data_IF_319118261008
#
_entry.id   IF_319118261008
#
_cell.length_a   1.000
_cell.length_b   1.000
_cell.length_c   1.000
_cell.angle_alpha   90.00
_cell.angle_beta   90.00
_cell.angle_gamma   90.00
#
_symmetry.space_group_name_H-M   'P 1'
#
loop_
_entity.id
_entity.type
_entity.pdbx_description
1 polymer ?
#
# COMPACT_ATOMS: atom_id res chain seq x y z
N UNK A 1 27.88 6.54 -41.91
CA UNK A 1 27.32 7.16 -40.81
C UNK A 1 25.90 6.16 -41.00
N UNK A 2 25.71 5.89 -39.05
CA UNK A 2 24.85 4.44 -38.76
C UNK A 2 23.65 5.76 -38.32
N UNK A 3 22.67 5.32 -39.27
CA UNK A 3 21.67 6.03 -38.67
C UNK A 3 20.67 6.02 -37.51
N UNK A 4 20.50 6.79 -36.49
CA UNK A 4 19.57 6.48 -35.33
C UNK A 4 18.72 5.37 -35.30
N UNK A 5 18.26 4.40 -34.82
CA UNK A 5 17.70 3.54 -34.56
C UNK A 5 16.44 4.60 -33.79
N UNK A 6 15.30 4.77 -34.46
CA UNK A 6 14.09 5.30 -33.99
C UNK A 6 13.40 4.48 -32.92
N UNK A 7 13.44 4.64 -31.50
CA UNK A 7 12.69 4.07 -30.66
C UNK A 7 11.19 3.86 -31.25
N UNK A 8 10.29 3.09 -31.38
CA UNK A 8 9.11 2.93 -31.65
C UNK A 8 8.50 3.98 -30.62
N UNK A 9 7.71 5.05 -31.54
CA UNK A 9 6.59 5.72 -30.37
C UNK A 9 5.64 5.25 -29.91
N UNK A 10 5.55 4.82 -28.56
CA UNK A 10 4.60 3.42 -27.96
C UNK A 10 4.98 2.91 -26.30
N UNK A 11 6.69 2.74 -26.72
CA UNK A 11 6.70 1.73 -25.32
C UNK A 11 7.87 2.97 -24.47
N UNK A 12 7.50 2.64 -23.33
CA UNK A 12 8.14 4.04 -22.20
C UNK A 12 9.44 3.50 -22.25
N UNK A 13 9.77 4.30 -21.44
CA UNK A 13 11.75 3.78 -20.37
C UNK A 13 10.79 2.67 -19.88
N UNK A 14 12.26 2.20 -19.75
CA UNK A 14 12.14 0.44 -19.05
C UNK A 14 11.50 0.92 -17.26
N UNK A 15 11.38 2.02 -17.12
CA UNK A 15 11.50 2.25 -15.26
C UNK A 15 10.25 2.83 -15.58
N UNK A 16 9.07 2.97 -16.16
CA UNK A 16 7.83 3.89 -16.35
C UNK A 16 7.64 2.92 -17.00
N UNK A 17 7.58 2.01 -17.76
CA UNK A 17 7.16 0.60 -18.45
C UNK A 17 6.74 -0.59 -16.98
N UNK A 18 7.68 -0.79 -16.37
CA UNK A 18 7.83 -0.91 -15.09
C UNK A 18 7.27 -0.70 -13.83
N UNK A 19 6.77 0.65 -13.75
CA UNK A 19 6.28 1.30 -12.60
C UNK A 19 4.35 1.02 -13.16
N UNK A 20 4.31 1.13 -14.79
CA UNK A 20 2.91 0.83 -15.09
C UNK A 20 2.47 -0.22 -15.27
N UNK A 21 3.35 -1.17 -15.45
CA UNK A 21 3.02 -2.74 -14.69
C UNK A 21 2.34 -2.83 -13.47
N UNK A 22 3.67 -2.32 -12.38
CA UNK A 22 3.21 -2.99 -11.07
C UNK A 22 1.84 -1.80 -11.07
N UNK A 23 1.47 -0.86 -11.28
CA UNK A 23 0.13 -0.31 -10.83
C UNK A 23 -0.91 -0.74 -11.81
N UNK A 24 -0.97 -1.33 -13.11
CA UNK A 24 -1.96 -2.11 -13.86
C UNK A 24 -2.02 -3.46 -12.55
N UNK A 25 -1.32 -3.98 -12.04
CA UNK A 25 -1.00 -5.01 -11.20
C UNK A 25 -2.12 -5.20 -10.11
N UNK A 26 -1.56 -3.84 -9.44
CA UNK A 26 -2.23 -2.99 -8.29
C UNK A 26 -3.58 -2.93 -8.23
N UNK A 27 -3.77 -1.95 -9.51
CA UNK A 27 -5.82 -2.05 -9.94
C UNK A 27 -6.51 -3.08 -9.84
N UNK A 28 -5.87 -4.49 -10.43
CA UNK A 28 -6.42 -5.43 -10.38
C UNK A 28 -6.21 -6.16 -8.83
N UNK A 29 -5.72 -5.61 -7.79
CA UNK A 29 -6.37 -6.49 -6.51
C UNK A 29 -7.16 -5.59 -6.04
N UNK A 30 -7.98 -6.32 -5.87
CA UNK A 30 -9.33 -5.33 -5.25
C UNK A 30 -8.90 -5.08 -3.05
N UNK A 31 -8.53 -3.82 -2.72
CA UNK A 31 -7.63 -3.73 -2.16
C UNK A 31 -9.03 -4.21 -0.50
N UNK A 32 -8.21 -4.70 0.78
CA UNK A 32 -8.90 -4.92 1.81
C UNK A 32 -9.36 -3.74 2.52
N UNK A 33 -10.39 -3.44 2.47
CA UNK A 33 -11.04 -2.08 3.12
C UNK A 33 -11.32 -2.46 4.76
N UNK A 34 -10.19 -1.93 6.08
CA UNK A 34 -10.55 -1.97 7.21
C UNK A 34 -11.40 -0.40 7.62
N UNK A 35 -12.20 -0.40 8.17
CA UNK A 35 -12.27 0.64 8.81
C UNK A 35 -12.82 0.29 10.32
N UNK A 36 -12.49 1.94 10.72
CA UNK A 36 -11.75 1.78 12.46
C UNK A 36 -12.03 3.36 12.54
N UNK A 37 -11.90 3.64 14.07
CA UNK A 37 -12.03 5.23 14.23
C UNK A 37 -10.66 5.40 15.23
N UNK A 38 -10.28 6.84 14.59
CA UNK A 38 -8.47 6.82 14.92
C UNK A 38 -8.95 7.61 16.33
N UNK A 39 -8.29 8.18 16.92
CA UNK A 39 -7.35 8.73 18.08
C UNK A 39 -8.38 9.91 18.60
N UNK A 40 -8.71 10.69 16.93
CA UNK A 40 -9.47 11.97 17.18
C UNK A 40 -11.02 11.75 17.07
N UNK A 41 -11.70 10.65 16.93
CA UNK A 41 -13.01 10.41 16.58
C UNK A 41 -13.45 9.73 15.67
N UNK A 42 -11.96 10.41 14.17
CA UNK A 42 -13.04 10.46 12.84
C UNK A 42 -13.22 8.67 12.29
N UNK A 43 -14.14 8.46 11.80
CA UNK A 43 -13.90 7.14 11.01
C UNK A 43 -12.77 7.45 9.43
N UNK A 44 -11.91 6.08 9.49
CA UNK A 44 -11.05 6.29 8.45
C UNK A 44 -11.67 4.48 7.94
N UNK A 45 -11.63 4.55 6.57
CA UNK A 45 -10.77 3.67 6.02
C UNK A 45 -9.18 3.34 5.70
N UNK A 46 -9.12 2.04 5.76
CA UNK A 46 -7.58 2.03 5.06
C UNK A 46 -7.62 0.75 4.41
N UNK A 47 -7.09 0.98 3.21
CA UNK A 47 -6.84 0.47 2.01
C UNK A 47 -5.82 -0.66 2.13
N UNK A 48 -5.96 -1.94 2.12
CA UNK A 48 -4.42 -2.79 2.82
C UNK A 48 -4.25 -3.73 1.20
N UNK A 49 -3.28 -3.79 0.79
CA UNK A 49 -2.58 -5.10 0.09
C UNK A 49 -2.72 -6.67 0.54
N UNK A 50 -2.40 -7.47 -0.22
CA UNK A 50 -3.21 -9.26 0.13
C UNK A 50 -1.93 -8.85 1.75
N UNK A 51 -0.73 -8.70 1.43
CA UNK A 51 0.19 -9.22 2.16
C UNK A 51 -0.02 -8.10 3.48
N UNK A 52 -0.41 -6.67 3.78
CA UNK A 52 -0.53 -6.22 4.85
C UNK A 52 -1.89 -7.20 5.33
N UNK A 53 -2.96 -7.16 4.86
CA UNK A 53 -4.41 -7.96 5.76
C UNK A 53 -3.44 -9.39 6.40
N UNK A 54 -2.43 -10.16 5.66
CA UNK A 54 -1.98 -11.54 6.01
C UNK A 54 -1.04 -10.98 7.52
N UNK A 55 -0.20 -10.01 7.45
CA UNK A 55 0.18 -9.18 8.55
C UNK A 55 -0.85 -8.76 9.36
N UNK A 56 -1.44 -7.98 9.12
CA UNK A 56 -3.20 -7.06 10.21
C UNK A 56 -3.81 -8.49 10.64
N UNK A 57 -3.70 -10.03 10.23
CA UNK A 57 -4.46 -10.65 10.74
C UNK A 57 -3.49 -11.23 12.05
N UNK A 58 -2.35 -11.53 11.72
CA UNK A 58 -1.20 -12.09 12.44
C UNK A 58 -1.07 -11.44 13.91
N UNK A 59 -1.07 -10.31 13.67
CA UNK A 59 -1.01 -8.96 14.94
C UNK A 59 -2.59 -9.17 15.78
N UNK A 60 -3.50 -9.45 14.65
CA UNK A 60 -4.92 -8.78 15.66
C UNK A 60 -5.08 -10.42 16.49
N UNK A 61 -4.46 -11.55 15.59
CA UNK A 61 -4.46 -13.17 16.36
C UNK A 61 -4.01 -13.01 17.25
N UNK A 62 -2.60 -12.52 17.68
CA UNK A 62 -1.44 -12.76 18.18
C UNK A 62 -2.10 -12.23 19.74
N UNK A 63 -2.63 -10.79 19.45
CA UNK A 63 -3.16 -9.87 20.20
C UNK A 63 -4.99 -10.39 21.16
N UNK A 64 -5.43 -11.37 20.00
CA UNK A 64 -6.72 -11.67 20.64
C UNK A 64 -7.86 -10.28 20.34
N UNK A 65 -7.46 -9.79 19.40
CA UNK A 65 -8.57 -8.24 19.47
C UNK A 65 -8.95 -7.96 17.70
N UNK A 66 -9.61 -7.40 17.34
CA UNK A 66 -10.39 -6.82 16.43
C UNK A 66 -9.11 -6.17 15.96
N UNK A 67 -9.27 -5.98 14.11
CA UNK A 67 -8.04 -5.25 12.89
C UNK A 67 -8.60 -4.19 13.44
N UNK A 68 -9.67 -3.45 13.29
CA UNK A 68 -9.63 -1.61 13.50
C UNK A 68 -9.43 -1.40 15.22
N UNK A 69 -8.88 -2.40 16.26
CA UNK A 69 -8.13 -1.92 17.06
C UNK A 69 -7.26 -2.37 17.08
N UNK A 70 -6.19 -2.98 16.62
CA UNK A 70 -5.16 -2.54 15.95
C UNK A 70 -4.59 -1.55 15.47
N UNK A 71 -5.45 -1.05 14.34
CA UNK A 71 -5.64 0.25 13.99
C UNK A 71 -5.83 1.13 14.63
N UNK A 72 -6.89 1.38 15.82
CA UNK A 72 -6.60 2.42 16.94
C UNK A 72 -5.28 2.33 17.65
N UNK A 73 -4.86 1.49 18.11
CA UNK A 73 -3.52 1.11 18.83
C UNK A 73 -2.75 1.39 17.96
N UNK A 74 -2.34 1.54 16.98
CA UNK A 74 -1.22 2.09 16.43
C UNK A 74 -0.88 3.20 15.81
N UNK A 75 -2.57 4.00 15.91
CA UNK A 75 -2.80 5.28 15.52
C UNK A 75 -1.73 6.60 17.32
N UNK A 76 -1.40 5.54 18.04
CA UNK A 76 -0.71 6.29 19.18
C UNK A 76 0.57 5.64 19.73
N UNK A 77 0.90 4.85 18.35
CA UNK A 77 3.02 4.76 17.63
C UNK A 77 3.13 5.59 17.57
N UNK A 78 4.81 6.87 17.90
CA UNK A 78 4.93 7.63 17.83
C UNK A 78 5.60 7.41 16.47
N UNK A 79 5.97 8.37 15.78
CA UNK A 79 6.21 8.26 14.01
C UNK A 79 7.62 9.01 14.25
N UNK A 80 8.59 7.95 14.34
CA UNK A 80 9.91 8.09 14.56
C UNK A 80 10.05 9.15 12.92
N UNK A 81 11.08 10.54 13.19
CA UNK A 81 11.25 11.09 11.96
C UNK A 81 12.41 10.35 11.06
N UNK A 82 11.77 10.72 9.94
CA UNK A 82 12.73 9.71 8.70
C UNK A 82 14.16 10.57 9.29
N UNK A 83 14.87 9.06 8.91
CA UNK A 83 16.38 9.69 9.06
C UNK A 83 16.53 10.40 7.25
N UNK A 84 16.92 11.30 6.88
CA UNK A 84 17.52 12.16 5.81
C UNK A 84 18.48 11.14 5.44
#
# INVERSE_FOLDING_TARGET
>A
MTAPTSRPAGQPPEDEAQFLRNLVKASRQRPHLVQWTDRDGTERHTALTPAEVVRLNAIAASRRIAKAEVLRQAAHVPVLPAKD
#
